data_IF_900374195178
#
_entry.id   IF_900374195178
#
_cell.length_a   1.000
_cell.length_b   1.000
_cell.length_c   1.000
_cell.angle_alpha   90.00
_cell.angle_beta   90.00
_cell.angle_gamma   90.00
#
_symmetry.space_group_name_H-M   'P 1'
#
loop_
_entity.id
_entity.type
_entity.pdbx_description
1 polymer ?
#
# COMPACT_ATOMS: atom_id res chain seq x y z
N UNK A 1 40.56 -16.98 -2.75
CA UNK A 1 39.46 -16.78 -3.85
C UNK A 1 37.96 -17.37 -3.68
N UNK A 2 37.42 -16.35 -2.96
CA UNK A 2 35.25 -17.05 -3.28
C UNK A 2 35.31 -17.13 -4.89
N UNK A 3 35.10 -18.85 -4.83
CA UNK A 3 34.67 -18.89 -6.14
C UNK A 3 32.88 -18.44 -5.98
N UNK A 4 32.70 -17.47 -6.56
CA UNK A 4 31.10 -17.20 -7.14
C UNK A 4 30.81 -18.36 -7.53
N UNK A 5 29.89 -18.80 -7.46
CA UNK A 5 28.84 -20.08 -7.86
C UNK A 5 27.90 -19.52 -8.54
N UNK A 6 27.83 -19.09 -9.93
CA UNK A 6 26.87 -18.38 -10.06
C UNK A 6 25.78 -19.58 -10.58
N UNK A 7 24.73 -19.67 -9.31
CA UNK A 7 23.52 -20.97 -9.30
C UNK A 7 22.38 -20.20 -10.00
N UNK A 8 22.27 -20.83 -11.10
CA UNK A 8 20.54 -20.36 -11.92
C UNK A 8 19.54 -21.29 -11.31
N UNK A 9 18.39 -20.90 -10.83
CA UNK A 9 17.08 -21.88 -10.68
C UNK A 9 16.40 -21.58 -11.71
N UNK A 10 15.34 -22.07 -12.25
CA UNK A 10 14.37 -22.27 -13.67
C UNK A 10 13.52 -22.33 -13.21
N UNK A 11 12.06 -21.54 -13.05
CA UNK A 11 10.72 -22.25 -12.45
C UNK A 11 9.99 -22.60 -14.29
N UNK A 12 9.06 -23.60 -13.85
CA UNK A 12 8.07 -24.16 -15.24
C UNK A 12 6.97 -23.43 -14.67
N UNK A 13 6.59 -22.21 -13.74
CA UNK A 13 5.87 -21.72 -13.56
C UNK A 13 5.95 -20.41 -12.44
N UNK A 14 5.60 -19.30 -13.05
CA UNK A 14 5.90 -17.69 -12.45
C UNK A 14 5.24 -17.95 -10.95
N UNK A 15 4.12 -18.57 -10.64
CA UNK A 15 3.50 -18.81 -9.19
C UNK A 15 4.46 -18.68 -8.38
N UNK A 16 5.46 -19.72 -8.80
CA UNK A 16 6.39 -20.38 -7.59
C UNK A 16 7.32 -19.56 -7.25
N UNK A 17 7.79 -18.14 -7.91
CA UNK A 17 8.70 -17.50 -7.88
C UNK A 17 8.71 -16.53 -6.22
N UNK A 18 7.42 -16.01 -5.81
CA UNK A 18 7.56 -15.64 -4.11
C UNK A 18 8.23 -16.93 -2.90
N UNK A 19 7.28 -18.49 -3.47
CA UNK A 19 7.78 -19.31 -2.41
C UNK A 19 8.94 -19.34 -2.50
N UNK A 20 9.48 -19.28 -3.66
CA UNK A 20 11.17 -19.90 -4.11
C UNK A 20 12.32 -18.39 -3.65
N UNK A 21 11.91 -17.33 -4.18
CA UNK A 21 12.05 -16.53 -3.11
C UNK A 21 12.60 -16.19 -1.31
N UNK A 22 11.32 -16.89 -0.78
CA UNK A 22 11.59 -16.65 1.16
C UNK A 22 12.10 -17.84 1.08
N UNK A 23 12.97 -18.93 0.33
CA UNK A 23 12.92 -20.11 0.91
C UNK A 23 15.04 -19.65 0.60
N UNK A 24 15.13 -18.80 0.01
CA UNK A 24 16.74 -18.22 -0.53
C UNK A 24 17.37 -18.03 0.57
N UNK A 25 18.30 -18.50 1.49
CA UNK A 25 19.31 -18.13 2.58
C UNK A 25 19.55 -16.87 2.66
N UNK A 26 19.16 -16.65 3.53
CA UNK A 26 19.80 -14.76 3.88
C UNK A 26 21.44 -14.43 3.15
N UNK A 27 22.34 -15.46 3.05
CA UNK A 27 23.68 -15.24 2.91
C UNK A 27 23.53 -15.31 1.47
N UNK A 28 23.07 -15.34 0.43
CA UNK A 28 22.55 -14.92 -1.08
C UNK A 28 22.31 -13.51 -0.75
N UNK A 29 23.25 -12.72 -1.39
CA UNK A 29 22.98 -10.91 -0.98
C UNK A 29 22.66 -10.47 -2.63
N UNK A 30 23.11 -11.36 -3.51
CA UNK A 30 23.00 -10.39 -5.55
C UNK A 30 21.86 -11.96 -5.67
N UNK A 31 21.07 -11.63 -5.83
CA UNK A 31 19.82 -12.61 -6.54
C UNK A 31 18.97 -11.57 -7.91
N UNK A 32 19.26 -12.28 -8.98
CA UNK A 32 18.85 -11.49 -10.18
C UNK A 32 17.40 -12.13 -10.35
N UNK A 33 16.39 -11.51 -10.92
CA UNK A 33 15.22 -12.12 -11.21
C UNK A 33 14.94 -11.64 -12.58
N UNK A 34 14.92 -12.68 -13.57
CA UNK A 34 14.85 -12.13 -14.97
C UNK A 34 13.48 -12.27 -15.00
N UNK A 35 12.28 -13.50 -14.13
CA UNK A 35 11.04 -13.44 -14.51
C UNK A 35 9.87 -12.51 -13.93
N UNK A 36 9.19 -12.27 -15.08
CA UNK A 36 8.01 -11.22 -14.30
C UNK A 36 7.13 -11.65 -13.52
N UNK A 37 6.59 -10.71 -12.63
CA UNK A 37 5.80 -11.27 -11.61
C UNK A 37 4.35 -10.61 -12.11
N UNK A 38 3.22 -11.43 -12.01
CA UNK A 38 2.05 -10.85 -12.95
C UNK A 38 1.79 -9.71 -12.53
N UNK A 39 1.47 -8.16 -12.49
CA UNK A 39 0.74 -6.97 -11.57
C UNK A 39 -0.35 -7.36 -11.13
N UNK A 40 -1.02 -8.45 -11.74
CA UNK A 40 -2.52 -8.52 -10.87
C UNK A 40 -2.49 -9.08 -10.07
N UNK A 41 -1.03 -9.73 -9.61
CA UNK A 41 -1.06 -10.59 -7.74
C UNK A 41 -0.26 -9.48 -7.23
N UNK A 42 0.38 -8.24 -7.79
CA UNK A 42 0.73 -7.33 -6.92
C UNK A 42 -0.41 -6.78 -5.46
N UNK A 43 0.73 -6.45 -4.19
CA UNK A 43 -0.23 -5.77 -3.55
C UNK A 43 -0.57 -3.99 -4.25
N UNK A 44 0.14 -3.52 -5.01
CA UNK A 44 -0.20 -2.37 -5.55
C UNK A 44 -1.76 -2.30 -6.30
N UNK A 45 -1.89 -3.14 -7.08
CA UNK A 45 -2.46 -3.68 -8.41
C UNK A 45 -3.96 -3.97 -7.40
N UNK A 46 -3.82 -4.57 -5.91
CA UNK A 46 -4.99 -4.71 -5.06
C UNK A 46 -5.60 -3.58 -4.44
N UNK A 47 -4.49 -2.97 -4.41
CA UNK A 47 -4.94 -1.16 -3.63
C UNK A 47 -5.76 -0.55 -4.54
N UNK A 48 -4.84 -0.67 -6.07
CA UNK A 48 -5.69 0.41 -7.15
C UNK A 48 -7.29 0.02 -7.33
N UNK A 49 -7.26 -1.38 -7.23
CA UNK A 49 -8.50 -1.29 -7.30
C UNK A 49 -10.01 -1.25 -6.39
N UNK A 50 -8.89 -0.99 -5.02
CA UNK A 50 -10.10 -0.63 -3.79
C UNK A 50 -10.03 1.19 -3.99
N UNK A 51 -8.83 1.75 -4.54
CA UNK A 51 -8.89 3.28 -4.42
C UNK A 51 -10.07 3.67 -5.75
N UNK A 52 -10.27 3.42 -6.74
CA UNK A 52 -11.29 3.81 -7.79
C UNK A 52 -12.35 3.61 -7.19
N UNK A 53 -12.87 2.78 -6.43
CA UNK A 53 -14.34 2.92 -5.77
C UNK A 53 -14.36 3.36 -4.67
N UNK A 54 -13.24 3.48 -4.10
CA UNK A 54 -13.92 4.37 -2.55
C UNK A 54 -13.70 6.22 -3.43
N UNK A 55 -12.81 6.11 -4.56
CA UNK A 55 -13.14 7.98 -5.20
C UNK A 55 -14.59 7.79 -5.43
N UNK A 56 -14.91 6.99 -5.93
CA UNK A 56 -16.47 6.91 -6.71
C UNK A 56 -17.22 7.04 -5.59
N UNK A 57 -17.06 7.02 -4.38
CA UNK A 57 -18.15 7.16 -3.17
C UNK A 57 -17.99 8.11 -2.61
N UNK A 58 -16.85 8.74 -2.46
CA UNK A 58 -16.80 9.88 -1.70
C UNK A 58 -17.69 11.07 -2.34
N UNK A 59 -18.40 10.74 -3.53
CA UNK A 59 -19.62 11.52 -3.86
C UNK A 59 -19.28 13.12 -3.75
N UNK A 60 -20.54 13.68 -3.99
CA UNK A 60 -20.64 15.29 -4.44
C UNK A 60 -20.79 15.70 -2.32
N UNK A 61 -20.19 14.86 -1.58
CA UNK A 61 -20.27 15.54 -0.16
C UNK A 61 -19.00 15.19 0.04
N UNK A 62 -17.99 16.40 0.27
CA UNK A 62 -16.50 16.49 0.32
C UNK A 62 -16.52 16.10 1.87
N UNK A 63 -17.49 16.23 2.67
CA UNK A 63 -17.47 16.57 4.06
C UNK A 63 -17.57 14.77 4.83
N UNK A 64 -18.25 13.98 4.02
CA UNK A 64 -18.58 12.75 4.48
C UNK A 64 -17.61 11.62 3.96
N UNK A 65 -16.93 11.06 4.81
CA UNK A 65 -16.15 9.68 4.35
C UNK A 65 -16.95 8.31 4.91
N UNK A 66 -17.21 7.49 3.90
CA UNK A 66 -18.11 5.85 4.09
C UNK A 66 -17.10 5.46 5.16
N UNK A 67 -17.36 4.49 6.35
CA UNK A 67 -16.06 4.29 7.09
C UNK A 67 -15.64 2.55 6.72
N UNK A 68 -16.47 2.05 6.15
CA UNK A 68 -15.83 0.46 5.75
C UNK A 68 -15.37 0.70 4.28
N UNK A 69 -15.40 1.58 3.75
CA UNK A 69 -14.42 1.70 2.40
C UNK A 69 -13.22 2.18 2.57
N UNK A 70 -13.42 2.84 3.64
CA UNK A 70 -12.14 3.73 4.05
C UNK A 70 -11.18 2.44 4.85
N UNK A 71 -11.89 1.91 5.78
CA UNK A 71 -11.53 0.90 6.50
C UNK A 71 -10.86 -0.66 5.65
N UNK A 72 -11.37 -0.90 4.81
CA UNK A 72 -10.99 -1.88 4.02
C UNK A 72 -9.57 -1.19 2.96
N UNK A 73 -9.64 -0.06 2.74
CA UNK A 73 -8.29 0.02 1.83
C UNK A 73 -7.10 0.15 3.15
N UNK A 74 -7.43 0.73 4.79
CA UNK A 74 -6.37 0.83 5.13
C UNK A 74 -5.93 -0.60 5.92
N UNK A 75 -6.35 -1.60 5.52
CA UNK A 75 -6.20 -2.54 5.77
C UNK A 75 -5.41 -3.91 5.15
N UNK A 76 -5.28 -2.91 3.40
CA UNK A 76 -4.56 -3.57 2.29
C UNK A 76 -3.39 -3.79 3.27
N UNK A 77 -2.60 -4.98 2.58
CA UNK A 77 -1.00 -5.36 2.68
C UNK A 77 -0.25 -4.65 2.20
N UNK A 78 -0.99 -3.35 1.60
CA UNK A 78 -0.15 -2.26 1.27
C UNK A 78 0.12 -1.34 1.97
N UNK A 79 -0.75 -0.83 3.18
CA UNK A 79 -0.94 -0.46 3.73
C UNK A 79 0.02 -0.77 5.27
N UNK A 80 0.42 -2.13 5.61
CA UNK A 80 1.27 -3.17 6.32
C UNK A 80 2.49 -2.24 5.89
N UNK A 81 2.92 -2.47 4.66
CA UNK A 81 4.50 -2.42 3.90
C UNK A 81 4.57 -0.53 3.83
N UNK A 82 4.02 -0.23 3.79
CA UNK A 82 4.04 1.62 3.82
C UNK A 82 4.47 1.87 5.06
N UNK A 83 3.72 1.55 6.11
CA UNK A 83 4.08 2.10 7.97
C UNK A 83 4.62 1.61 8.55
N UNK A 84 5.29 2.44 9.19
CA UNK A 84 5.59 1.38 10.91
C UNK A 84 4.63 0.61 11.62
N UNK A 85 5.56 0.01 13.08
CA UNK A 85 4.68 -0.68 13.62
C UNK A 85 4.01 -0.35 14.23
N UNK A 86 4.30 1.31 15.07
CA UNK A 86 3.56 1.93 15.76
C UNK A 86 2.23 2.55 15.15
N UNK A 87 2.61 3.20 13.40
CA UNK A 87 1.54 4.06 13.30
C UNK A 87 0.39 2.71 12.74
N UNK A 88 0.88 1.38 12.28
CA UNK A 88 -0.71 0.65 12.38
C UNK A 88 -1.44 0.44 13.54
N UNK A 89 -0.42 0.21 14.86
CA UNK A 89 -1.28 0.62 16.39
C UNK A 89 -1.96 1.31 16.65
N UNK A 90 -1.66 2.61 15.97
CA UNK A 90 -2.18 3.93 15.75
C UNK A 90 -3.35 4.34 15.29
N UNK A 91 -3.33 3.39 13.90
CA UNK A 91 -4.37 3.05 12.73
C UNK A 91 -5.87 2.37 13.84
N UNK A 92 -4.96 1.04 14.25
CA UNK A 92 -5.72 0.11 14.66
C UNK A 92 -6.53 0.56 15.80
N UNK A 93 -6.23 1.39 16.92
CA UNK A 93 -6.83 1.85 17.78
C UNK A 93 -7.97 3.00 17.21
N UNK A 94 -7.55 3.68 16.33
CA UNK A 94 -8.49 4.85 15.61
C UNK A 94 -9.76 3.65 15.15
N UNK A 95 -9.23 2.96 14.23
CA UNK A 95 -10.50 2.15 13.45
C UNK A 95 -11.25 1.45 14.57
N UNK A 96 -10.93 0.68 16.01
CA UNK A 96 -11.78 -0.47 17.17
C UNK A 96 -12.61 1.49 17.85
N UNK A 97 -11.90 2.32 18.21
CA UNK A 97 -12.68 3.17 18.44
C UNK A 97 -13.83 3.46 17.92
N UNK A 98 -14.20 4.09 16.17
CA UNK A 98 -15.16 3.85 15.59
C UNK A 98 -16.05 2.79 14.97
N UNK A 99 -15.75 1.58 15.68
CA UNK A 99 -16.30 0.41 15.43
C UNK A 99 -17.19 -0.03 16.41
N UNK A 100 -16.57 0.11 17.66
CA UNK A 100 -17.39 0.62 18.89
C UNK A 100 -18.14 1.26 18.88
N UNK A 101 -18.06 2.92 18.11
CA UNK A 101 -19.27 4.02 17.99
C UNK A 101 -20.11 3.45 17.15
N UNK A 102 -20.27 2.26 16.35
CA UNK A 102 -20.96 1.93 15.26
C UNK A 102 -20.77 3.03 14.09
N UNK A 103 -20.01 3.84 13.72
CA UNK A 103 -19.73 4.87 12.98
C UNK A 103 -19.79 4.50 11.80
N UNK A 104 -21.12 4.72 10.67
CA UNK A 104 -21.24 5.01 9.32
C UNK A 104 -20.27 6.00 8.35
N UNK A 105 -20.53 6.94 9.07
CA UNK A 105 -19.58 8.16 8.28
C UNK A 105 -18.73 9.03 9.36
N UNK A 106 -17.63 9.37 8.47
CA UNK A 106 -16.50 9.98 9.11
C UNK A 106 -15.92 11.19 8.29
N UNK A 107 -15.53 12.45 9.37
CA UNK A 107 -15.32 13.38 8.96
C UNK A 107 -13.51 13.49 8.71
N UNK A 108 -12.66 14.48 7.99
CA UNK A 108 -11.57 14.68 8.31
C UNK A 108 -11.19 15.12 9.73
N UNK A 109 -11.88 16.07 10.29
CA UNK A 109 -11.99 16.34 11.77
C UNK A 109 -11.19 15.31 12.54
N UNK A 110 -12.81 14.40 12.67
CA UNK A 110 -12.73 12.97 13.45
C UNK A 110 -11.78 12.52 13.41
N UNK A 111 -10.65 12.05 12.19
CA UNK A 111 -9.82 11.36 12.12
C UNK A 111 -8.39 12.13 12.75
N UNK A 112 -8.26 13.29 12.40
CA UNK A 112 -7.33 14.30 13.06
C UNK A 112 -7.05 14.49 14.43
N UNK A 113 -8.51 14.56 15.07
CA UNK A 113 -8.42 14.43 16.37
C UNK A 113 -7.88 12.75 17.04
N UNK A 114 -8.49 12.06 16.44
CA UNK A 114 -7.76 10.72 16.70
C UNK A 114 -6.59 10.34 16.48
N UNK A 115 -5.84 10.76 15.30
CA UNK A 115 -4.34 10.04 14.86
C UNK A 115 -3.85 11.17 15.30
N UNK A 116 -4.28 12.48 15.28
CA UNK A 116 -3.32 13.59 15.79
C UNK A 116 -2.36 13.90 13.98
N UNK A 117 -1.80 14.87 14.24
CA UNK A 117 -0.70 14.83 13.28
C UNK A 117 0.19 14.09 12.97
N UNK A 118 0.07 12.96 11.77
CA UNK A 118 0.80 11.75 11.57
C UNK A 118 1.17 11.45 9.69
N UNK A 119 1.97 10.76 9.56
CA UNK A 119 1.83 9.94 8.50
C UNK A 119 0.86 9.54 7.81
N UNK A 120 0.20 9.00 8.51
CA UNK A 120 -1.14 7.90 7.94
C UNK A 120 -2.70 9.37 7.70
N UNK A 121 -2.15 10.24 8.43
CA UNK A 121 -3.57 11.33 8.34
C UNK A 121 -3.08 12.10 6.98
N UNK A 122 -1.95 12.19 6.46
CA UNK A 122 -1.40 12.66 5.58
C UNK A 122 -1.79 11.50 4.27
N UNK A 123 -1.80 10.58 4.55
CA UNK A 123 -1.90 9.81 3.38
C UNK A 123 -3.58 9.74 3.27
N UNK A 124 -3.74 9.38 4.67
CA UNK A 124 -5.85 9.60 4.78
C UNK A 124 -6.41 10.83 3.66
N UNK A 125 -5.62 12.08 3.72
CA UNK A 125 -6.29 13.35 3.07
C UNK A 125 -5.61 13.35 1.79
N UNK A 126 -4.61 12.46 1.09
CA UNK A 126 -4.38 11.92 -0.02
C UNK A 126 -5.22 11.37 -0.70
N UNK A 127 -5.96 10.60 -0.37
CA UNK A 127 -6.60 9.40 -0.96
C UNK A 127 -8.05 9.67 -0.63
N UNK A 128 -8.35 10.64 0.34
CA UNK A 128 -9.56 11.33 0.36
C UNK A 128 -9.64 12.35 -0.46
N UNK A 129 -8.43 13.60 -0.83
CA UNK A 129 -8.81 14.46 -2.14
C UNK A 129 -9.62 14.27 -3.24
N UNK A 130 -10.53 14.51 -3.23
CA UNK A 130 -11.81 13.97 -4.31
C UNK A 130 -11.17 14.05 -6.18
N UNK A 131 -11.21 13.15 -6.68
CA UNK A 131 -10.77 13.17 -8.17
C UNK A 131 -12.05 13.80 -8.87
N UNK A 132 -11.85 15.08 -9.35
CA UNK A 132 -13.08 15.66 -9.66
C UNK A 132 -12.88 15.39 -11.62
N UNK A 133 -12.02 15.71 -11.86
CA UNK A 133 -11.51 15.84 -13.75
C UNK A 133 -10.69 14.86 -13.66
N UNK A 134 -10.07 14.57 -15.01
CA UNK A 134 -9.53 13.57 -15.86
C UNK A 134 -7.79 14.15 -15.12
N UNK A 135 -7.22 15.45 -15.30
CA UNK A 135 -6.17 15.93 -15.08
C UNK A 135 -5.80 16.03 -13.28
N UNK A 136 -7.00 16.15 -12.73
CA UNK A 136 -6.83 16.30 -11.38
C UNK A 136 -6.64 15.20 -11.01
N UNK A 137 -6.98 13.86 -11.39
CA UNK A 137 -7.39 12.22 -11.35
C UNK A 137 -5.68 11.97 -11.15
N UNK A 138 -5.31 12.33 -12.66
CA UNK A 138 -3.66 11.72 -12.99
C UNK A 138 -2.81 12.93 -12.01
N UNK A 139 -2.86 13.60 -11.55
CA UNK A 139 -2.26 14.41 -10.66
C UNK A 139 -2.29 13.64 -8.86
N UNK A 140 -3.18 13.78 -8.55
CA UNK A 140 -3.66 12.94 -7.29
C UNK A 140 -3.43 11.96 -7.84
N UNK A 141 -3.27 10.99 -8.48
CA UNK A 141 -2.85 9.29 -8.55
C UNK A 141 -1.25 9.27 -8.82
N UNK A 142 -0.48 10.29 -9.25
CA UNK A 142 0.45 10.72 -9.44
C UNK A 142 1.92 11.18 -7.97
N UNK A 143 0.37 11.93 -6.86
CA UNK A 143 0.54 12.33 -5.48
C UNK A 143 0.64 10.88 -4.88
N UNK A 144 -0.37 10.24 -4.85
CA UNK A 144 -0.29 9.01 -4.47
C UNK A 144 0.58 7.89 -4.63
N UNK A 145 1.29 7.55 -5.70
CA UNK A 145 2.36 6.60 -6.15
C UNK A 145 3.53 7.49 -5.59
N UNK A 146 4.02 8.56 -5.53
CA UNK A 146 5.44 8.89 -5.18
C UNK A 146 5.27 9.13 -3.68
N UNK A 147 4.11 9.03 -2.67
CA UNK A 147 3.79 9.10 -1.22
C UNK A 147 3.99 7.33 -1.19
N UNK A 148 3.39 6.88 -1.71
CA UNK A 148 4.02 5.08 -1.81
C UNK A 148 5.35 5.11 -1.85
N UNK A 149 5.62 5.21 -3.04
CA UNK A 149 7.20 5.08 -3.44
C UNK A 149 7.93 5.24 -2.40
N UNK A 150 8.20 6.80 -1.82
CA UNK A 150 8.54 7.27 -1.05
C UNK A 150 8.86 6.08 0.74
N UNK A 151 7.49 5.92 0.66
CA UNK A 151 7.32 4.71 2.01
C UNK A 151 8.26 3.37 1.98
N UNK A 152 7.98 3.12 0.70
CA UNK A 152 8.12 1.73 0.54
C UNK A 152 10.04 1.54 0.57
N UNK A 153 10.86 2.84 0.11
CA UNK A 153 12.27 2.99 0.01
C UNK A 153 12.53 2.83 1.75
N UNK A 154 12.00 4.26 2.41
CA UNK A 154 12.24 3.85 3.81
C UNK A 154 12.50 2.69 4.43
N UNK A 155 10.99 1.86 4.20
CA UNK A 155 11.07 0.51 5.08
C UNK A 155 12.15 -0.22 4.79
N UNK A 156 12.92 -0.34 3.88
CA UNK A 156 13.98 -1.08 3.41
C UNK A 156 13.86 -2.97 3.17
N UNK A 157 12.23 -2.72 2.51
CA UNK A 157 11.61 -4.31 2.36
C UNK A 157 12.22 -4.23 0.72
N UNK A 158 13.15 -4.93 0.16
CA UNK A 158 13.81 -5.09 -0.67
C UNK A 158 13.11 -5.56 -1.99
N UNK A 159 12.07 -6.96 -1.15
CA UNK A 159 11.08 -7.00 -2.06
C UNK A 159 10.20 -6.41 -3.26
N UNK A 160 9.46 -5.62 -1.87
CA UNK A 160 8.47 -4.79 -2.61
C UNK A 160 9.24 -3.90 -3.42
N UNK A 161 10.51 -3.28 -3.16
CA UNK A 161 10.85 -2.44 -4.17
C UNK A 161 10.94 -3.26 -5.35
N UNK A 162 11.46 -4.40 -5.64
CA UNK A 162 11.75 -5.20 -6.52
C UNK A 162 10.02 -5.52 -7.05
N UNK A 163 9.14 -5.55 -6.87
CA UNK A 163 7.93 -5.81 -7.12
C UNK A 163 7.21 -4.30 -7.97
N UNK A 164 7.65 -3.28 -7.68
CA UNK A 164 7.52 -1.71 -7.82
C UNK A 164 8.42 -1.26 -9.18
N UNK A 165 9.84 -2.14 -9.13
CA UNK A 165 10.66 -1.77 -10.47
C UNK A 165 10.41 -2.84 -11.84
N UNK A 166 9.36 -3.64 -11.69
CA UNK A 166 9.36 -4.75 -12.63
C UNK A 166 7.99 -4.61 -13.48
N UNK A 167 7.16 -3.30 -12.71
CA UNK A 167 5.55 -2.93 -13.31
C UNK A 167 5.80 -1.47 -13.99
#
# INVERSE_FOLDING_TARGET
QKNLTNEVVVLSDETLLIPILNSIPENYKDINVTMGYPYSETFLNQFIQLIFPFQKRLGNNESKIYFWSLKRLLETEMIKIIFSNEDLELLTKCINKFLKESTYYLTINELEEQLGQCRILDFIKIITNKWQDPDNCIDSFKLLLRFINENIIKSGNAFVINQINIA
#
